data_IF_216477030473
#
_entry.id   IF_216477030473
#
_cell.length_a   1.000
_cell.length_b   1.000
_cell.length_c   1.000
_cell.angle_alpha   90.00
_cell.angle_beta   90.00
_cell.angle_gamma   90.00
#
_symmetry.space_group_name_H-M   'P 1'
#
loop_
_entity.id
_entity.type
_entity.pdbx_description
1 polymer ?
#
# COMPACT_ATOMS: atom_id res chain seq x y z
N UNK A 1 -23.15 0.95 14.03
CA UNK A 1 -22.11 0.18 14.57
C UNK A 1 -21.78 -1.19 15.23
N UNK A 2 -21.93 -2.15 14.79
CA UNK A 2 -22.04 -3.71 15.17
C UNK A 2 -20.40 -4.09 15.13
N UNK A 3 -20.14 -4.43 16.65
CA UNK A 3 -18.84 -5.26 16.64
C UNK A 3 -18.50 -6.75 16.02
N UNK A 4 -19.89 -7.23 16.65
CA UNK A 4 -20.25 -8.89 15.95
C UNK A 4 -19.70 -9.02 14.55
N UNK A 5 -20.80 -7.61 14.07
CA UNK A 5 -20.77 -7.99 12.48
C UNK A 5 -19.37 -7.43 11.64
N UNK A 6 -18.86 -6.64 12.51
CA UNK A 6 -17.49 -6.58 11.59
C UNK A 6 -16.42 -7.51 12.19
N UNK A 7 -16.68 -8.10 13.19
CA UNK A 7 -15.63 -9.62 13.38
C UNK A 7 -15.88 -10.50 12.45
N UNK A 8 -17.42 -10.53 12.23
CA UNK A 8 -17.72 -11.68 11.48
C UNK A 8 -17.01 -11.44 9.31
N UNK A 9 -17.27 -10.34 9.14
CA UNK A 9 -16.26 -9.54 8.02
C UNK A 9 -15.19 -9.88 8.20
N UNK A 10 -14.39 -9.30 9.12
CA UNK A 10 -12.91 -9.49 9.55
C UNK A 10 -12.56 -11.17 9.18
N UNK A 11 -13.65 -12.27 9.74
CA UNK A 11 -13.14 -13.66 9.30
C UNK A 11 -12.99 -13.77 8.06
N UNK A 12 -14.43 -13.88 7.30
CA UNK A 12 -14.62 -14.22 6.04
C UNK A 12 -13.69 -13.43 5.33
N UNK A 13 -12.96 -12.12 5.16
CA UNK A 13 -12.45 -11.53 4.56
C UNK A 13 -10.30 -12.01 4.66
N UNK A 14 -10.60 -12.45 5.68
CA UNK A 14 -9.13 -12.82 6.28
C UNK A 14 -8.85 -14.50 5.87
N UNK A 15 -9.94 -14.90 5.63
CA UNK A 15 -10.05 -16.37 5.07
C UNK A 15 -9.87 -16.07 3.55
N UNK A 16 -10.96 -15.26 2.92
CA UNK A 16 -10.56 -14.79 1.58
C UNK A 16 -9.50 -14.14 0.74
N UNK A 17 -8.29 -13.74 1.43
CA UNK A 17 -7.50 -12.90 1.00
C UNK A 17 -6.17 -13.55 1.31
N UNK A 18 -6.18 -14.84 2.09
CA UNK A 18 -5.07 -16.04 2.09
C UNK A 18 -5.38 -16.38 1.37
N UNK A 19 -6.78 -16.89 0.39
CA UNK A 19 -6.60 -17.44 -0.44
C UNK A 19 -6.30 -16.95 -1.68
N UNK A 20 -6.05 -15.69 -2.14
CA UNK A 20 -5.51 -15.23 -2.76
C UNK A 20 -4.09 -15.05 -2.81
N UNK A 21 -3.21 -15.11 -1.68
CA UNK A 21 -1.66 -15.45 -1.23
C UNK A 21 -1.57 -14.24 -0.35
N UNK A 22 -2.27 -13.24 0.15
CA UNK A 22 -2.25 -12.49 0.96
C UNK A 22 -1.88 -12.92 2.51
N UNK A 23 -1.06 -12.19 3.40
CA UNK A 23 -0.75 -12.50 4.47
C UNK A 23 -2.13 -11.59 5.79
N UNK A 24 -3.02 -11.97 6.09
CA UNK A 24 -4.15 -11.70 6.48
C UNK A 24 -3.38 -10.65 7.75
N UNK A 25 -2.76 -11.05 8.30
CA UNK A 25 -1.52 -9.83 9.23
C UNK A 25 -1.05 -8.91 9.09
N UNK A 26 -0.52 -8.77 8.29
CA UNK A 26 -0.42 -7.44 7.31
C UNK A 26 -1.23 -6.64 6.89
N UNK A 27 -2.58 -6.66 6.99
CA UNK A 27 -3.65 -6.32 6.50
C UNK A 27 -4.21 -5.29 7.97
N UNK A 28 -4.50 -4.35 7.69
CA UNK A 28 -5.45 -3.69 8.62
C UNK A 28 -7.06 -3.33 8.37
N UNK A 29 -7.17 -3.50 9.06
CA UNK A 29 -8.99 -3.93 9.19
C UNK A 29 -9.58 -2.56 10.16
N UNK A 30 -10.19 -1.59 9.05
CA UNK A 30 -10.44 -0.03 9.80
C UNK A 30 -11.92 -0.21 9.63
N UNK A 31 -13.16 -0.15 10.38
CA UNK A 31 -14.63 0.47 10.44
C UNK A 31 -14.38 1.45 9.73
N UNK A 32 -15.07 1.73 8.66
CA UNK A 32 -15.43 3.23 8.25
C UNK A 32 -16.78 3.33 7.94
N UNK A 33 -17.13 4.39 7.81
CA UNK A 33 -18.29 5.41 7.19
C UNK A 33 -17.40 6.56 6.43
N UNK A 34 -17.61 5.98 5.04
CA UNK A 34 -17.32 6.93 3.57
C UNK A 34 -18.17 8.31 3.49
N UNK A 35 -19.02 8.48 3.96
CA UNK A 35 -20.16 9.14 3.73
C UNK A 35 -20.26 9.68 4.95
N UNK A 36 -20.39 9.68 6.48
CA UNK A 36 -20.19 10.33 7.50
C UNK A 36 -18.90 10.72 7.97
N UNK A 37 -17.57 9.91 7.25
CA UNK A 37 -16.04 10.08 7.61
C UNK A 37 -15.67 9.41 9.14
N UNK A 38 -16.16 8.70 9.48
CA UNK A 38 -16.10 8.31 10.48
C UNK A 38 -14.92 7.11 10.48
N UNK A 39 -13.85 7.26 11.31
CA UNK A 39 -12.70 6.29 11.40
C UNK A 39 -11.87 6.69 9.83
N UNK A 40 -11.96 7.87 9.06
CA UNK A 40 -10.93 8.02 7.85
C UNK A 40 -10.44 8.65 8.32
N UNK A 41 -10.80 10.13 8.93
CA UNK A 41 -8.81 10.93 9.04
C UNK A 41 -9.01 10.93 10.36
N UNK A 42 -10.11 10.93 11.38
CA UNK A 42 -10.34 11.00 12.96
C UNK A 42 -10.83 10.10 13.58
N UNK A 43 -10.70 9.62 14.68
CA UNK A 43 -11.62 8.82 15.48
C UNK A 43 -12.86 8.73 15.59
N UNK A 44 -13.83 7.81 15.25
CA UNK A 44 -15.21 8.11 15.10
C UNK A 44 -15.67 7.57 16.83
N UNK A 45 -16.76 8.84 17.44
CA UNK A 45 -17.20 8.81 18.60
C UNK A 45 -18.61 7.47 18.21
N UNK A 46 -18.70 6.98 17.23
CA UNK A 46 -20.00 6.02 16.98
C UNK A 46 -18.82 4.60 17.54
N UNK A 47 -18.23 4.29 17.46
CA UNK A 47 -17.89 2.83 17.84
C UNK A 47 -16.33 3.04 19.28
N UNK A 48 -17.31 2.98 20.24
CA UNK A 48 -16.38 2.85 21.18
C UNK A 48 -15.88 1.70 21.83
N UNK A 49 -16.06 0.58 21.10
CA UNK A 49 -15.92 -0.96 21.49
C UNK A 49 -14.27 -0.99 20.27
N UNK A 50 -14.25 0.10 19.17
CA UNK A 50 -12.84 -0.38 17.95
C UNK A 50 -11.82 0.11 19.06
N UNK A 51 -10.90 -0.68 19.29
CA UNK A 51 -9.44 -0.16 19.88
C UNK A 51 -8.68 0.09 18.69
N UNK A 52 -9.16 0.09 17.64
CA UNK A 52 -7.93 0.42 16.22
C UNK A 52 -7.51 -1.14 15.93
N UNK A 53 -7.12 -0.80 14.63
CA UNK A 53 -6.45 -2.31 13.64
C UNK A 53 -4.59 -2.04 14.19
N UNK A 54 -4.41 -3.39 13.98
CA UNK A 54 -3.03 -3.76 13.78
C UNK A 54 -2.45 -4.52 12.77
N UNK A 55 -1.03 -4.47 12.45
CA UNK A 55 -0.54 -5.65 11.13
C UNK A 55 0.89 -5.90 11.62
N UNK A 56 1.04 -6.41 10.80
CA UNK A 56 2.72 -6.91 11.07
C UNK A 56 3.23 -6.66 9.73
N UNK A 57 4.26 -6.39 9.66
CA UNK A 57 5.15 -6.01 8.80
C UNK A 57 6.38 -6.40 8.65
N UNK A 58 7.34 -6.21 7.95
CA UNK A 58 8.71 -6.42 7.87
C UNK A 58 9.52 -5.94 8.83
N UNK A 59 9.04 -4.60 9.67
CA UNK A 59 9.67 -3.77 10.63
C UNK A 59 8.98 -3.95 11.99
N UNK A 60 8.15 -4.60 11.77
CA UNK A 60 7.26 -5.13 12.89
C UNK A 60 5.64 -4.66 13.40
N UNK A 61 5.07 -4.34 14.40
CA UNK A 61 3.89 -4.35 14.53
C UNK A 61 3.57 -3.12 15.00
N UNK A 62 2.57 -2.61 13.80
CA UNK A 62 2.31 -1.48 13.97
C UNK A 62 1.07 -0.88 14.16
N UNK A 63 0.52 0.00 14.74
CA UNK A 63 -1.09 -0.02 15.02
C UNK A 63 -1.15 1.18 14.96
N UNK A 64 -2.57 1.83 14.50
CA UNK A 64 -3.35 2.92 14.28
C UNK A 64 -4.96 3.06 14.29
N UNK A 65 -5.64 3.57 13.88
CA UNK A 65 -7.10 3.96 14.30
C UNK A 65 -8.33 4.31 13.40
N UNK A 66 -7.57 4.90 12.79
CA UNK A 66 -7.64 5.87 11.17
C UNK A 66 -7.92 5.04 9.79
N UNK A 67 -8.15 5.06 8.92
CA UNK A 67 -7.80 4.82 7.70
C UNK A 67 -6.52 5.53 6.74
N UNK A 68 -6.36 6.74 7.58
CA UNK A 68 -5.01 7.89 7.22
C UNK A 68 -4.11 7.23 7.92
N UNK A 69 -4.00 6.68 9.53
CA UNK A 69 -3.17 6.28 10.33
C UNK A 69 -2.45 4.86 9.01
N UNK A 70 -3.71 3.98 8.71
CA UNK A 70 -3.43 2.81 7.93
C UNK A 70 -2.43 2.75 6.59
N UNK A 71 -2.79 4.14 5.96
CA UNK A 71 -2.44 4.39 4.60
C UNK A 71 -0.95 5.13 4.83
N UNK A 72 -0.70 5.60 6.01
CA UNK A 72 0.72 6.26 6.14
C UNK A 72 1.33 5.17 7.11
N UNK A 73 1.07 4.10 7.72
CA UNK A 73 1.66 3.20 7.61
C UNK A 73 2.20 2.26 6.60
N UNK A 74 1.88 2.66 5.30
CA UNK A 74 2.49 1.81 4.71
C UNK A 74 4.34 1.75 4.23
N UNK A 75 5.03 0.57 4.41
CA UNK A 75 6.24 0.42 4.13
C UNK A 75 6.22 1.31 2.48
N UNK A 76 7.31 2.19 2.59
CA UNK A 76 8.00 1.98 1.35
C UNK A 76 8.25 1.21 0.12
N UNK A 77 8.35 0.27 -0.75
CA UNK A 77 8.73 -0.25 -1.49
C UNK A 77 10.73 -0.13 -1.69
N UNK A 78 11.36 -1.31 -1.25
CA UNK A 78 12.41 -1.74 -2.00
C UNK A 78 12.77 -0.80 -3.11
N UNK A 79 13.35 0.39 -3.67
CA UNK A 79 13.86 0.75 -5.41
C UNK A 79 14.64 -0.45 -5.28
N UNK A 80 14.45 -0.83 -7.50
CA UNK A 80 15.15 -1.95 -7.31
C UNK A 80 16.56 -0.97 -8.14
N UNK A 81 16.86 -0.58 -7.52
CA UNK A 81 18.35 0.12 -8.00
C UNK A 81 19.43 -0.99 -7.61
N UNK A 82 19.45 -2.00 -6.97
CA UNK A 82 20.33 -3.33 -7.33
C UNK A 82 20.59 -4.25 -8.64
N UNK A 83 19.24 -4.32 -8.50
CA UNK A 83 18.77 -5.13 -9.96
C UNK A 83 19.69 -4.78 -11.51
N UNK A 84 19.94 -5.75 -12.35
CA UNK A 84 20.21 -5.07 -13.78
C UNK A 84 19.75 -3.93 -14.44
N UNK A 85 20.15 -3.24 -15.05
CA UNK A 85 19.29 -2.58 -15.95
C UNK A 85 18.52 -2.94 -17.01
N UNK A 86 16.84 -2.49 -16.70
CA UNK A 86 16.20 -2.06 -17.82
C UNK A 86 15.69 -1.00 -18.18
N UNK A 87 15.76 -0.54 -19.48
CA UNK A 87 15.19 0.91 -19.78
C UNK A 87 14.46 0.11 -21.12
N UNK A 88 12.63 0.45 -20.75
CA UNK A 88 12.37 0.01 -22.03
C UNK A 88 12.37 1.15 -22.74
N UNK A 89 12.86 1.51 -24.24
CA UNK A 89 12.37 2.23 -24.86
C UNK A 89 11.15 2.93 -25.04
N UNK A 90 10.41 4.34 -25.11
CA UNK A 90 9.55 4.77 -25.60
C UNK A 90 9.50 5.58 -26.94
N UNK A 91 10.55 6.71 -26.99
CA UNK A 91 10.85 6.83 -28.11
C UNK A 91 12.29 7.08 -28.58
N UNK A 92 12.79 6.82 -29.81
CA UNK A 92 14.17 6.98 -30.15
C UNK A 92 14.08 8.82 -31.45
N UNK A 93 15.08 9.36 -30.72
CA UNK A 93 14.90 10.40 -31.70
C UNK A 93 16.25 10.65 -32.28
N UNK A 94 16.76 11.50 -33.23
CA UNK A 94 17.67 11.75 -34.19
C UNK A 94 18.02 13.02 -34.59
N UNK A 95 19.02 13.58 -33.45
CA UNK A 95 19.41 15.27 -33.25
C UNK A 95 20.56 15.33 -33.91
N UNK A 96 20.53 16.40 -35.00
CA UNK A 96 21.59 16.84 -35.54
C UNK A 96 22.65 17.63 -34.95
N UNK A 97 23.99 17.07 -34.86
CA UNK A 97 25.23 17.10 -34.04
C UNK A 97 25.17 16.16 -32.69
N UNK A 98 24.29 15.85 -32.06
CA UNK A 98 24.35 14.73 -30.93
C UNK A 98 24.23 13.02 -31.13
N UNK A 99 23.25 12.88 -32.38
CA UNK A 99 23.52 11.36 -32.88
C UNK A 99 21.68 10.89 -32.31
N UNK A 100 21.88 9.36 -32.14
CA UNK A 100 20.87 9.19 -32.16
C UNK A 100 20.30 9.19 -30.01
N UNK A 101 19.06 9.52 -29.82
CA UNK A 101 18.72 9.98 -28.51
C UNK A 101 17.50 8.63 -28.32
N UNK A 102 17.81 7.96 -27.42
CA UNK A 102 16.63 6.52 -26.66
C UNK A 102 16.11 7.64 -25.93
N UNK A 103 15.43 7.52 -25.51
CA UNK A 103 14.18 8.12 -24.33
C UNK A 103 13.87 6.86 -24.12
N UNK A 104 13.74 6.87 -22.25
CA UNK A 104 12.78 5.32 -21.74
C UNK A 104 12.34 5.51 -20.57
N UNK A 105 11.89 5.19 -19.27
CA UNK A 105 11.60 5.03 -18.06
C UNK A 105 12.22 4.25 -17.69
N UNK A 106 13.91 4.46 -16.55
CA UNK A 106 14.15 3.47 -15.75
C UNK A 106 12.98 2.28 -15.14
N UNK A 107 13.20 1.06 -15.10
CA UNK A 107 12.65 0.46 -14.44
C UNK A 107 13.60 -0.21 -13.51
N UNK A 108 14.39 -1.12 -13.88
CA UNK A 108 15.63 -1.15 -12.73
C UNK A 108 16.63 -0.95 -12.75
N UNK A 109 17.45 -1.20 -11.70
CA UNK A 109 18.92 -0.95 -12.42
C UNK A 109 19.12 0.72 -12.38
N UNK A 110 20.38 1.24 -12.29
CA UNK A 110 20.99 2.48 -13.09
C UNK A 110 21.55 2.47 -14.16
N UNK A 111 21.51 3.76 -14.98
CA UNK A 111 22.61 3.66 -15.76
C UNK A 111 23.12 5.17 -15.32
N UNK A 112 24.55 5.37 -15.32
CA UNK A 112 25.47 6.39 -15.01
C UNK A 112 26.22 6.75 -16.62
N UNK A 113 26.12 8.33 -16.39
CA UNK A 113 27.07 8.87 -17.35
C UNK A 113 28.36 8.22 -17.93
#
# INVERSE_FOLDING_TARGET
WSEDRFNEIIKETSTFIKKVGYNPKAVAFVPISGWHGDNMLEESANMPWYKGWTKEIKSGVVKGKTLLDAIDAIEPPARPSDKPLRLPLQDVYKIGGIGTVPVGRVETGIIKA
#
